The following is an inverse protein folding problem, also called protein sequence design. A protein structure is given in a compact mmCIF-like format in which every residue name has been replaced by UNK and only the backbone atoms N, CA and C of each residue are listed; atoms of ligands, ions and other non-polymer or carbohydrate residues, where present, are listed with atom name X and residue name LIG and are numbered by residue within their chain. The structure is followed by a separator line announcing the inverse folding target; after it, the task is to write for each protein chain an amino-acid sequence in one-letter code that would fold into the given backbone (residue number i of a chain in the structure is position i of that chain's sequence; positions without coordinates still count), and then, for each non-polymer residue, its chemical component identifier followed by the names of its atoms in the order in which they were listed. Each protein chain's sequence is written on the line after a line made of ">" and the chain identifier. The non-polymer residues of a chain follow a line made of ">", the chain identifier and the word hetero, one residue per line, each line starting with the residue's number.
data_IF_589552559171
#
_entry.id   IF_589552559171
#
_cell.length_a   1.000
_cell.length_b   1.000
_cell.length_c   1.000
_cell.angle_alpha   90.00
_cell.angle_beta   90.00
_cell.angle_gamma   90.00
#
_symmetry.space_group_name_H-M   'P 1'
#
loop_
_entity.id
_entity.type
_entity.pdbx_description
1 polymer ?
#
# COMPACT_ATOMS: atom_id res chain seq x y z
N UNK A 1 -4.70 2.20 23.52
CA UNK A 1 -4.28 2.18 22.78
C UNK A 1 -4.19 2.11 21.24
N UNK A 2 -3.14 2.62 20.62
CA UNK A 2 -3.04 3.63 19.12
C UNK A 2 -2.61 2.55 18.49
N UNK A 3 -3.55 2.44 17.15
CA UNK A 3 -2.97 1.42 15.88
C UNK A 3 -2.03 2.50 15.05
N UNK A 4 -1.33 1.72 14.70
CA UNK A 4 0.00 2.34 13.88
C UNK A 4 0.09 1.93 12.17
N UNK A 5 0.38 2.57 11.34
CA UNK A 5 0.50 2.75 9.59
C UNK A 5 1.76 3.01 9.38
N UNK A 6 2.34 2.15 8.81
CA UNK A 6 3.79 2.08 8.39
C UNK A 6 3.53 2.72 6.51
N UNK A 7 4.15 3.83 5.97
CA UNK A 7 3.78 4.13 4.53
C UNK A 7 4.92 3.86 3.40
N UNK A 8 4.37 3.84 2.18
CA UNK A 8 5.06 3.82 1.28
C UNK A 8 6.50 2.76 1.38
N UNK A 9 6.26 1.91 1.23
CA UNK A 9 6.73 0.28 1.18
C UNK A 9 6.65 -0.72 -0.08
N UNK A 10 8.72 -0.22 -0.61
CA UNK A 10 8.70 -0.62 -2.09
C UNK A 10 10.19 -1.38 -1.85
N UNK A 11 11.04 -1.93 -0.90
CA UNK A 11 11.67 -2.38 -0.40
C UNK A 11 11.77 -4.11 0.23
N UNK A 12 12.30 -5.29 -0.25
CA UNK A 12 12.41 -6.44 0.74
C UNK A 12 12.88 -5.89 2.20
N UNK A 13 13.78 -4.81 1.99
CA UNK A 13 14.06 -4.38 3.62
C UNK A 13 13.32 -4.07 4.66
N UNK A 14 12.46 -3.18 4.01
CA UNK A 14 11.40 -2.64 4.55
C UNK A 14 10.66 -3.50 5.17
N UNK A 15 10.17 -4.71 4.47
CA UNK A 15 9.23 -5.73 4.75
C UNK A 15 9.83 -6.90 5.50
N UNK A 16 11.43 -7.10 5.83
CA UNK A 16 11.83 -7.33 6.72
C UNK A 16 12.05 -6.67 8.60
N UNK A 17 11.62 -5.33 8.18
CA UNK A 17 11.98 -4.59 9.67
C UNK A 17 10.32 -4.16 9.96
N UNK A 18 9.21 -4.39 8.86
CA UNK A 18 7.73 -4.43 9.42
C UNK A 18 7.48 -6.23 9.69
N UNK A 19 7.85 -7.09 9.70
CA UNK A 19 7.87 -8.35 10.18
C UNK A 19 8.41 -8.42 11.72
N UNK A 20 9.16 -7.81 11.66
CA UNK A 20 9.98 -7.87 13.71
C UNK A 20 9.22 -6.31 14.12
N UNK A 21 8.43 -5.48 13.73
CA UNK A 21 7.91 -4.28 14.54
C UNK A 21 6.76 -4.65 14.60
N UNK A 22 6.43 -5.34 13.60
CA UNK A 22 4.35 -6.02 13.93
C UNK A 22 3.80 -4.71 13.82
N UNK A 23 3.77 -3.45 12.96
CA UNK A 23 2.38 -2.64 12.80
C UNK A 23 1.14 -2.96 12.68
N UNK A 24 0.49 -2.73 12.34
CA UNK A 24 -0.79 -2.82 12.26
C UNK A 24 -1.16 -3.10 10.68
N UNK A 25 -0.52 -1.73 10.21
CA UNK A 25 -0.41 -1.71 9.33
C UNK A 25 0.46 -1.40 8.08
N UNK A 26 0.40 -1.78 6.79
CA UNK A 26 1.64 -1.67 5.76
C UNK A 26 1.16 -0.89 4.56
N UNK A 27 1.42 -0.03 4.48
CA UNK A 27 1.10 0.81 2.92
C UNK A 27 1.84 0.63 1.65
N UNK A 28 1.27 0.45 0.50
CA UNK A 28 1.76 0.40 -0.82
C UNK A 28 1.02 1.41 -1.65
N UNK A 29 2.20 2.29 -2.30
CA UNK A 29 1.40 3.57 -3.20
C UNK A 29 1.75 2.93 -4.27
N UNK A 30 0.66 3.55 -5.06
CA UNK A 30 0.26 3.05 -6.76
C UNK A 30 0.42 4.65 -7.32
N UNK A 31 -0.11 5.92 -6.64
CA UNK A 31 -0.11 6.95 -6.92
C UNK A 31 1.55 7.41 -7.27
N UNK A 32 1.24 8.53 -8.29
CA UNK A 32 3.07 8.86 -9.00
C UNK A 32 3.44 9.52 -7.85
N UNK A 33 4.64 9.05 -7.80
CA UNK A 33 5.61 9.50 -6.58
C UNK A 33 6.93 8.71 -6.41
N UNK A 34 7.89 9.58 -5.51
CA UNK A 34 9.23 8.62 -5.27
C UNK A 34 9.04 7.23 -4.55
N UNK A 35 7.51 6.93 -4.02
CA UNK A 35 7.48 6.07 -3.11
C UNK A 35 6.75 5.21 -4.25
N UNK A 36 6.15 5.32 -5.36
CA UNK A 36 5.39 4.32 -6.45
C UNK A 36 6.19 2.91 -6.48
N UNK A 37 5.17 1.56 -6.47
CA UNK A 37 5.30 0.38 -6.73
C UNK A 37 4.59 0.18 -7.30
N UNK A 38 5.04 -0.84 -8.68
CA UNK A 38 4.42 -1.65 -9.48
C UNK A 38 3.59 -2.35 -9.49
N UNK A 39 2.43 -3.19 -9.43
CA UNK A 39 1.80 -4.53 -9.47
C UNK A 39 2.61 -5.44 -8.86
N UNK A 40 3.42 -5.76 -9.69
CA UNK A 40 4.41 -7.21 -9.86
C UNK A 40 5.29 -6.36 -8.11
N UNK A 41 5.80 -5.33 -7.74
CA UNK A 41 6.81 -5.47 -7.05
C UNK A 41 5.82 -5.33 -5.95
N UNK A 42 4.94 -4.60 -5.77
CA UNK A 42 3.90 -5.02 -4.44
C UNK A 42 3.57 -6.18 -4.12
N UNK A 43 2.65 -7.22 -5.45
CA UNK A 43 3.01 -8.76 -5.17
C UNK A 43 3.58 -9.10 -4.37
N UNK A 44 5.18 -8.84 -4.72
CA UNK A 44 6.25 -9.63 -4.20
C UNK A 44 6.57 -9.21 -2.66
N UNK A 45 6.16 -7.84 -2.08
CA UNK A 45 6.46 -7.62 -1.19
C UNK A 45 5.05 -8.08 -0.45
N UNK A 46 4.19 -7.79 -0.49
CA UNK A 46 3.14 -8.29 0.52
C UNK A 46 3.15 -9.77 0.28
N UNK A 47 3.97 -11.04 -0.56
CA UNK A 47 3.99 -12.39 -0.79
C UNK A 47 4.68 -12.73 0.62
N UNK A 48 5.54 -12.00 1.26
CA UNK A 48 6.56 -11.77 2.17
C UNK A 48 6.58 -11.19 3.43
N UNK A 49 5.39 -10.37 3.34
CA UNK A 49 4.59 -9.76 4.53
C UNK A 49 4.38 -10.45 5.29
N UNK A 50 4.36 -10.25 6.28
CA UNK A 50 3.51 -10.91 7.69
C UNK A 50 1.86 -11.30 7.72
N UNK A 51 1.29 -11.82 7.75
CA UNK A 51 0.07 -12.07 7.82
C UNK A 51 -1.28 -11.16 8.63
N UNK A 52 -0.37 -10.81 9.80
CA UNK A 52 -1.03 -9.83 11.03
C UNK A 52 -1.00 -8.94 10.64
N UNK A 53 0.00 -8.55 9.70
CA UNK A 53 -0.57 -6.89 9.26
C UNK A 53 -1.25 -6.74 8.46
N UNK A 54 -1.67 -5.54 8.18
CA UNK A 54 -3.34 -5.31 7.09
C UNK A 54 -2.47 -4.60 6.03
N UNK A 55 -2.67 -5.01 4.39
CA UNK A 55 -2.05 -4.25 3.48
C UNK A 55 -3.04 -3.39 3.45
N UNK A 56 -2.47 -1.86 2.97
CA UNK A 56 -3.24 -1.29 2.42
C UNK A 56 -2.71 -0.39 0.95
N UNK A 57 -3.51 0.05 -0.07
CA UNK A 57 -3.20 0.35 -1.10
C UNK A 57 -3.66 2.37 -0.84
N UNK A 58 -2.62 2.97 -1.60
CA UNK A 58 -2.87 4.37 -1.50
C UNK A 58 -3.08 4.84 -2.90
N UNK A 59 -3.62 5.30 -2.83
CA UNK A 59 -4.56 5.90 -4.78
C UNK A 59 -4.64 7.44 -4.86
N UNK A 60 -4.34 7.96 -5.73
CA UNK A 60 -4.52 9.49 -5.85
C UNK A 60 -5.37 9.46 -6.89
N UNK A 61 -5.98 9.86 -7.47
CA UNK A 61 -7.12 10.17 -8.93
C UNK A 61 -7.17 9.10 -9.59
N UNK A 62 -6.92 7.67 -8.79
CA UNK A 62 -7.51 6.86 -10.02
C UNK A 62 -8.99 5.99 -9.94
N UNK A 63 -8.94 5.81 -11.73
CA UNK A 63 -10.72 5.11 -11.80
C UNK A 63 -10.38 3.90 -11.12
N UNK A 64 -11.82 3.85 -10.91
CA UNK A 64 -12.74 3.10 -9.74
C UNK A 64 -12.02 1.59 -10.38
N UNK A 65 -12.24 1.37 -11.19
CA UNK A 65 -11.47 -0.04 -12.34
C UNK A 65 -10.46 -0.37 -11.76
N UNK A 66 -9.35 0.22 -11.66
CA UNK A 66 -8.06 0.27 -11.60
C UNK A 66 -7.51 -0.10 -10.09
N UNK A 67 -8.70 0.70 -9.33
CA UNK A 67 -8.35 0.64 -7.88
C UNK A 67 -8.90 -1.11 -7.36
N UNK A 68 -10.05 -1.42 -8.32
CA UNK A 68 -10.59 -2.42 -7.68
C UNK A 68 -10.12 -3.51 -8.31
N UNK A 69 -8.91 -3.26 -9.63
CA UNK A 69 -8.52 -4.55 -10.22
C UNK A 69 -7.02 -4.90 -9.21
N UNK A 70 -6.67 -3.69 -8.48
CA UNK A 70 -5.57 -3.46 -7.69
C UNK A 70 -5.52 -4.69 -6.49
N UNK A 71 -6.87 -4.08 -5.83
CA UNK A 71 -7.08 -4.59 -4.94
C UNK A 71 -7.69 -6.36 -5.02
N UNK A 72 -8.63 -6.08 -5.63
CA UNK A 72 -8.68 -7.58 -5.67
C UNK A 72 -7.50 -8.33 -6.04
N UNK A 73 -6.81 -8.18 -6.94
CA UNK A 73 -5.57 -8.69 -7.54
C UNK A 73 -4.38 -9.38 -5.97
N UNK A 74 -4.21 -8.10 -5.24
CA UNK A 74 -3.06 -7.94 -4.39
C UNK A 74 -3.81 -8.41 -2.89
N UNK A 75 -5.15 -8.81 -3.05
CA UNK A 75 -5.84 -8.95 -1.82
C UNK A 75 -5.46 -7.96 -0.64
N UNK A 76 -6.18 -6.58 -1.11
CA UNK A 76 -5.85 -5.64 0.38
C UNK A 76 -6.57 -5.42 0.68
N UNK A 77 -6.30 -5.30 2.24
CA UNK A 77 -7.33 -5.31 3.61
C UNK A 77 -8.19 -3.98 3.81
N UNK A 78 -7.61 -2.47 2.91
CA UNK A 78 -7.84 -1.24 3.16
C UNK A 78 -7.28 -0.76 1.74
N UNK A 79 -8.48 0.06 0.89
CA UNK A 79 -8.29 1.15 -0.16
C UNK A 79 -8.00 2.45 0.71
N UNK A 80 -6.80 2.90 0.61
CA UNK A 80 -6.56 4.26 1.26
C UNK A 80 -6.78 5.66 0.01
N UNK A 81 -7.29 6.46 -0.06
CA UNK A 81 -7.81 7.28 -0.98
C UNK A 81 -6.93 8.57 -0.42
N UNK A 82 -5.92 9.51 -1.18
CA UNK A 82 -5.32 10.84 -0.55
C UNK A 82 -6.19 11.65 -0.82
N UNK A 83 -6.38 12.52 -0.17
CA UNK A 83 -7.43 13.91 -0.99
C UNK A 83 -6.46 14.11 -2.36
N UNK A 84 -7.84 14.60 -3.37
CA UNK A 84 -8.09 14.59 -4.87
C UNK A 84 -6.88 16.13 -4.84
N UNK A 85 -5.17 16.11 -5.26
CA UNK A 85 -4.70 17.32 -5.67
C UNK A 85 -5.96 18.08 -6.99
N UNK A 86 -6.80 18.99 -6.42
CA UNK A 86 -7.19 19.51 -7.23
C UNK A 86 -6.50 20.35 -8.07
N UNK A 87 -6.26 19.61 -9.80
CA UNK A 87 -5.50 19.93 -10.69
C UNK A 87 -5.87 21.25 -10.95
N UNK A 88 -5.65 22.48 -10.40
CA UNK A 88 -5.29 23.62 -10.23
C UNK A 88 -6.93 23.82 -11.08
N UNK A 89 -7.94 24.56 -10.81
CA UNK A 89 -8.99 25.52 -10.86
C UNK A 89 -8.04 27.02 -10.95
#
# INVERSE_FOLDING_TARGET
>A
MALIKICGIRRMEDVEYLNMLKPDYAGFVFADSKRKVDIKTAHDLIENLDRDIKKVGVFVNEKISEVRYIADFLKLDVCNFTAMKLKNI
#
